data_IF_490984541817
#
_entry.id   IF_490984541817
#
_cell.length_a   1.000
_cell.length_b   1.000
_cell.length_c   1.000
_cell.angle_alpha   90.00
_cell.angle_beta   90.00
_cell.angle_gamma   90.00
#
_symmetry.space_group_name_H-M   'P 1'
#
loop_
_entity.id
_entity.type
_entity.pdbx_description
1 polymer ?
#
# COMPACT_ATOMS: atom_id res chain seq x y z
N UNK A 1 26.77 0.67 -15.98
CA UNK A 1 25.09 0.36 -15.48
C UNK A 1 24.88 1.07 -14.60
N UNK A 2 23.94 2.58 -15.06
CA UNK A 2 23.44 3.06 -13.89
C UNK A 2 22.67 2.41 -13.09
N UNK A 3 22.31 2.83 -11.59
CA UNK A 3 21.62 2.33 -10.73
C UNK A 3 19.78 2.16 -11.05
N UNK A 4 19.84 3.07 -11.78
CA UNK A 4 18.03 3.50 -12.32
C UNK A 4 18.16 1.74 -13.14
N UNK A 5 18.59 1.70 -14.23
CA UNK A 5 18.92 0.94 -15.02
C UNK A 5 18.53 -1.09 -14.62
N UNK A 6 18.75 -1.07 -13.48
CA UNK A 6 19.00 -2.54 -12.50
C UNK A 6 17.28 -2.88 -12.04
N UNK A 7 17.34 -1.28 -11.95
CA UNK A 7 15.88 -1.44 -11.18
C UNK A 7 14.68 -1.34 -12.32
N UNK A 8 14.60 -0.66 -13.41
CA UNK A 8 13.95 -0.72 -14.01
C UNK A 8 13.69 -2.13 -15.16
N UNK A 9 14.69 -3.01 -15.03
CA UNK A 9 15.05 -4.08 -15.45
C UNK A 9 14.16 -5.10 -14.04
N UNK A 10 14.19 -4.86 -12.91
CA UNK A 10 13.84 -6.01 -12.22
C UNK A 10 11.76 -6.62 -12.28
N UNK A 11 12.16 -7.89 -12.24
CA UNK A 11 10.53 -8.73 -12.18
C UNK A 11 10.44 -9.25 -11.05
N UNK A 12 9.98 -8.59 -10.03
CA UNK A 12 9.08 -9.93 -9.07
C UNK A 12 8.38 -10.61 -9.28
N UNK A 13 9.00 -12.05 -9.18
CA UNK A 13 8.51 -13.74 -9.81
C UNK A 13 7.37 -13.60 -8.88
N UNK A 14 6.88 -13.02 -7.68
CA UNK A 14 5.71 -13.02 -7.12
C UNK A 14 6.07 -14.21 -5.54
N UNK A 15 6.75 -15.01 -5.59
CA UNK A 15 6.85 -15.95 -4.62
C UNK A 15 7.37 -15.52 -3.29
N UNK A 16 7.98 -14.84 -2.34
CA UNK A 16 8.11 -13.78 -1.82
C UNK A 16 8.12 -12.21 -1.58
N UNK A 17 7.50 -11.44 -0.58
CA UNK A 17 7.66 -10.38 -0.20
C UNK A 17 8.55 -10.07 0.13
N UNK A 18 9.42 -11.01 0.79
CA UNK A 18 11.19 -10.62 1.70
C UNK A 18 12.00 -10.47 0.25
N UNK A 19 11.19 -10.91 -0.60
CA UNK A 19 12.44 -11.05 -1.90
C UNK A 19 12.69 -9.50 -2.36
N UNK A 20 11.35 -9.05 -2.05
CA UNK A 20 11.36 -7.48 -2.54
C UNK A 20 12.18 -6.51 -1.29
N UNK A 21 11.72 -6.86 -0.35
CA UNK A 21 13.00 -6.09 0.84
C UNK A 21 14.20 -6.18 0.35
N UNK A 22 14.43 -7.30 0.31
CA UNK A 22 16.21 -7.86 -0.31
C UNK A 22 16.46 -7.13 -1.41
N UNK A 23 15.49 -6.71 -2.23
CA UNK A 23 15.88 -6.17 -3.62
C UNK A 23 16.32 -4.63 -3.14
N UNK A 24 15.18 -3.82 -2.48
CA UNK A 24 15.27 -2.69 -1.87
C UNK A 24 16.52 -2.44 -1.18
N UNK A 25 17.07 -3.30 -0.04
CA UNK A 25 18.00 -3.10 0.62
C UNK A 25 19.51 -3.41 -0.55
N UNK A 26 19.86 -4.31 -1.38
CA UNK A 26 20.62 -4.41 -2.48
C UNK A 26 20.49 -2.81 -3.39
N UNK A 27 19.40 -2.10 -3.58
CA UNK A 27 19.65 -0.83 -3.98
C UNK A 27 20.23 0.62 -2.86
N UNK A 28 20.40 0.21 -1.85
CA UNK A 28 20.67 1.16 -0.58
C UNK A 28 19.22 2.03 -0.36
N UNK A 29 17.85 1.15 -1.19
CA UNK A 29 16.38 1.97 -0.86
C UNK A 29 15.66 1.25 0.55
N UNK A 30 14.77 1.96 1.27
CA UNK A 30 13.90 1.38 1.46
C UNK A 30 12.54 0.99 0.78
N UNK A 31 11.74 0.16 1.40
CA UNK A 31 10.49 -0.39 0.47
C UNK A 31 9.59 0.81 0.17
N UNK A 32 9.53 1.86 1.28
CA UNK A 32 8.54 3.11 0.92
C UNK A 32 9.59 3.55 -0.85
N UNK A 33 10.72 3.98 -0.57
CA UNK A 33 11.17 4.66 -1.15
C UNK A 33 11.67 3.87 -2.89
N UNK A 34 11.22 2.66 -2.59
CA UNK A 34 11.26 1.97 -3.65
C UNK A 34 10.28 1.36 -4.78
N UNK A 35 9.08 1.84 -3.86
CA UNK A 35 7.63 1.81 -4.75
C UNK A 35 7.37 3.44 -4.72
N UNK A 36 7.37 3.86 -4.33
CA UNK A 36 6.78 5.51 -4.72
C UNK A 36 7.47 5.83 -5.69
N UNK A 37 9.14 6.00 -5.67
CA UNK A 37 9.76 6.05 -7.01
C UNK A 37 10.13 5.32 -8.49
N UNK A 38 9.75 3.68 -8.00
CA UNK A 38 9.71 3.24 -9.26
C UNK A 38 8.25 2.14 -9.45
N UNK A 39 8.04 2.00 -8.80
CA UNK A 39 7.16 0.75 -8.54
C UNK A 39 5.88 1.17 -7.88
N UNK A 40 5.40 2.38 -8.04
CA UNK A 40 4.41 3.34 -7.56
C UNK A 40 2.86 2.36 -7.59
N UNK A 41 2.39 1.79 -8.45
CA UNK A 41 1.42 0.77 -8.52
C UNK A 41 1.63 -1.02 -7.70
N UNK A 42 2.73 -0.97 -7.18
CA UNK A 42 3.12 -2.09 -6.66
C UNK A 42 3.47 -3.10 -7.83
N UNK A 43 2.71 -4.25 -7.66
CA UNK A 43 3.19 -5.58 -8.84
C UNK A 43 1.06 -5.97 -8.60
N UNK A 44 0.67 -5.63 -9.48
CA UNK A 44 -0.69 -5.27 -9.60
C UNK A 44 -1.49 -6.84 -9.76
N UNK A 45 -0.63 -7.68 -10.97
CA UNK A 45 -0.97 -8.90 -11.39
C UNK A 45 -0.98 -9.80 -10.31
N UNK A 46 -0.19 -9.68 -9.06
CA UNK A 46 -0.41 -10.43 -8.19
C UNK A 46 -2.02 -10.01 -7.33
N UNK A 47 -2.38 -9.13 -6.97
CA UNK A 47 -3.39 -8.86 -6.28
C UNK A 47 -4.54 -8.75 -7.09
N UNK A 48 -5.86 -9.74 -6.53
CA UNK A 48 -6.87 -9.83 -7.08
C UNK A 48 -7.48 -8.16 -7.74
N UNK A 49 -8.30 -8.53 -8.59
CA UNK A 49 -8.74 -7.17 -9.70
C UNK A 49 -9.94 -6.78 -8.55
N UNK A 50 -10.54 -6.74 -7.86
CA UNK A 50 -11.15 -6.22 -7.04
C UNK A 50 -10.65 -5.30 -6.04
N UNK A 51 -9.49 -6.17 -5.55
CA UNK A 51 -8.49 -4.88 -4.68
C UNK A 51 -7.62 -4.24 -5.21
N UNK A 52 -7.28 -3.61 -6.69
CA UNK A 52 -6.61 -3.05 -6.92
C UNK A 52 -6.12 -1.91 -6.60
N UNK A 53 -5.64 -0.80 -6.81
CA UNK A 53 -5.41 0.47 -7.02
C UNK A 53 -5.64 0.78 -5.11
N UNK A 54 -6.11 2.37 -4.66
CA UNK A 54 -5.88 2.72 -3.92
C UNK A 54 -7.50 2.87 -3.36
N UNK A 55 -7.33 2.39 -2.06
CA UNK A 55 -8.87 2.45 -1.06
C UNK A 55 -8.78 3.26 -0.69
N UNK A 56 -10.05 4.31 -0.32
CA UNK A 56 -9.77 5.60 0.48
C UNK A 56 -11.36 4.89 1.99
N UNK A 57 -11.32 4.24 3.11
CA UNK A 57 -12.08 4.54 4.13
C UNK A 57 -12.92 5.72 4.69
N UNK A 58 -13.72 5.50 5.74
CA UNK A 58 -14.89 6.68 6.01
C UNK A 58 -14.02 7.51 6.63
N UNK A 59 -14.69 8.66 6.57
CA UNK A 59 -13.56 9.66 7.16
C UNK A 59 -14.15 9.43 8.65
N UNK A 60 -13.39 9.70 9.96
CA UNK A 60 -13.29 9.08 10.82
C UNK A 60 -13.02 10.81 11.37
N UNK A 61 -13.66 11.16 12.57
CA UNK A 61 -13.04 13.16 13.52
C UNK A 61 -14.29 13.38 13.50
N UNK A 62 -15.78 13.22 13.19
CA UNK A 62 -16.68 14.68 12.75
C UNK A 62 -16.90 14.33 14.01
N UNK A 63 -16.46 15.55 15.05
CA UNK A 63 -17.06 15.89 16.21
C UNK A 63 -17.15 17.14 16.11
N UNK A 64 -17.96 17.99 17.35
CA UNK A 64 -17.75 19.33 17.45
C UNK A 64 -16.81 20.05 18.02
N UNK A 65 -15.62 19.62 18.37
CA UNK A 65 -14.47 19.80 19.13
C UNK A 65 -13.16 19.11 18.39
N UNK A 66 -13.54 18.18 17.52
CA UNK A 66 -12.00 17.54 16.88
C UNK A 66 -12.66 17.97 15.35
N UNK A 67 -12.32 19.59 14.74
CA UNK A 67 -12.63 19.72 13.17
C UNK A 67 -11.41 19.16 12.31
N UNK A 68 -10.70 18.34 13.12
CA UNK A 68 -9.70 17.30 12.10
C UNK A 68 -10.05 16.56 11.56
N UNK A 69 -10.79 16.18 10.20
CA UNK A 69 -11.82 14.95 9.90
C UNK A 69 -10.23 14.02 9.09
N UNK A 70 -9.84 12.51 8.95
CA UNK A 70 -9.16 11.90 8.45
C UNK A 70 -10.23 10.86 7.47
N UNK A 71 -9.35 10.58 6.57
CA UNK A 71 -9.71 9.61 5.80
C UNK A 71 -8.59 8.17 5.81
N UNK A 72 -8.70 6.89 6.50
CA UNK A 72 -7.59 6.30 6.15
C UNK A 72 -7.28 5.74 4.68
N UNK A 73 -6.43 5.60 4.17
CA UNK A 73 -6.23 4.83 2.89
C UNK A 73 -5.18 3.62 3.07
N UNK A 74 -5.63 2.99 2.26
CA UNK A 74 -4.99 1.11 1.85
C UNK A 74 -4.39 1.70 0.45
N UNK A 75 -3.56 0.82 0.45
CA UNK A 75 -3.20 -0.12 -1.19
C UNK A 75 -2.63 -1.06 -1.33
N UNK A 76 -3.00 -2.33 -1.51
CA UNK A 76 -2.76 -3.74 -1.70
C UNK A 76 -1.58 -3.72 -2.57
N UNK A 77 0.04 -3.40 -2.57
CA UNK A 77 1.09 -3.54 -4.05
C UNK A 77 1.10 -5.38 -4.23
N UNK A 78 1.08 -6.11 -3.32
CA UNK A 78 1.82 -7.16 -3.70
C UNK A 78 0.71 -8.60 -2.73
N UNK A 79 0.67 -9.52 -3.39
CA UNK A 79 0.63 -10.55 -2.48
C UNK A 79 1.48 -11.45 -2.59
N UNK A 80 2.07 -12.46 -1.93
CA UNK A 80 2.81 -13.36 -2.45
C UNK A 80 2.10 -14.61 -2.15
N UNK A 81 2.80 -16.10 -2.65
CA UNK A 81 2.49 -17.30 -2.98
C UNK A 81 2.15 -18.02 -1.45
N UNK A 82 2.53 -17.52 -0.20
CA UNK A 82 2.19 -17.44 1.12
C UNK A 82 1.24 -17.14 1.83
N UNK A 83 0.41 -15.98 0.66
CA UNK A 83 -0.95 -15.32 1.04
C UNK A 83 -0.09 -14.24 2.33
N UNK A 84 0.68 -13.73 2.26
CA UNK A 84 1.10 -12.37 2.98
C UNK A 84 1.26 -11.30 1.99
N UNK A 85 0.73 -10.06 2.32
CA UNK A 85 0.59 -8.65 1.32
C UNK A 85 1.27 -7.63 2.24
N UNK A 86 1.76 -7.00 1.24
CA UNK A 86 2.70 -5.72 1.16
C UNK A 86 1.73 -4.51 0.93
N UNK A 87 1.26 -3.79 1.80
CA UNK A 87 0.36 -2.76 1.62
C UNK A 87 1.22 -1.26 1.84
N UNK A 88 0.77 -0.20 1.52
CA UNK A 88 0.46 0.78 1.97
C UNK A 88 -0.49 1.45 2.99
N UNK A 89 -0.31 1.49 3.99
CA UNK A 89 -1.43 1.82 4.41
C UNK A 89 -0.97 3.45 5.48
N UNK A 90 -2.52 4.07 5.64
CA UNK A 90 -2.08 5.68 6.14
C UNK A 90 -3.64 6.55 6.34
N UNK A 91 -3.57 7.77 6.52
CA UNK A 91 -4.60 8.50 6.68
C UNK A 91 -4.53 9.80 5.82
N UNK A 92 -4.59 10.10 5.08
CA UNK A 92 -5.20 11.90 4.35
C UNK A 92 -6.33 12.55 5.54
N UNK A 93 -5.82 13.65 5.91
CA UNK A 93 -6.44 15.06 6.53
C UNK A 93 -7.07 15.62 5.25
N UNK A 94 -8.69 15.71 5.56
CA UNK A 94 -9.15 16.53 4.33
C UNK A 94 -9.10 17.62 4.40
N UNK A 95 -8.55 18.44 5.67
CA UNK A 95 -8.10 19.99 5.65
C UNK A 95 -6.95 20.37 5.33
N UNK A 96 -6.02 19.49 5.71
CA UNK A 96 -4.74 20.26 5.64
C UNK A 96 -3.98 19.54 4.25
N UNK A 97 -4.53 18.84 3.89
CA UNK A 97 -3.61 18.26 2.96
C UNK A 97 -2.37 17.34 3.03
N UNK A 98 -2.51 16.56 4.33
CA UNK A 98 -1.69 16.05 4.87
C UNK A 98 -1.47 14.30 5.18
N UNK A 99 -0.94 14.12 4.05
CA UNK A 99 -0.88 12.39 3.62
C UNK A 99 0.12 11.74 4.02
N UNK A 100 -0.19 10.92 5.20
CA UNK A 100 1.00 10.05 5.54
C UNK A 100 0.53 8.69 5.21
N UNK A 101 1.56 7.82 5.10
CA UNK A 101 1.19 6.17 4.95
C UNK A 101 2.68 5.71 5.23
N UNK A 102 2.64 4.47 5.71
CA UNK A 102 3.75 3.25 5.79
C UNK A 102 3.98 1.96 4.58
N UNK A 103 4.54 1.93 4.49
CA UNK A 103 4.80 0.08 3.95
C UNK A 103 4.18 -0.62 5.28
N UNK A 104 3.33 -1.54 5.18
CA UNK A 104 2.95 -2.32 6.19
C UNK A 104 2.88 -4.18 5.78
N UNK A 105 3.51 -4.73 6.28
CA UNK A 105 3.35 -6.36 5.36
C UNK A 105 2.54 -6.70 6.57
N UNK A 106 1.26 -7.82 6.28
CA UNK A 106 -0.06 -8.18 6.84
C UNK A 106 0.00 -9.20 6.18
N UNK A 107 -1.20 -10.16 6.05
CA UNK A 107 -1.62 -11.19 5.44
C UNK A 107 -2.40 -10.84 4.43
N UNK A 108 -3.13 -11.02 2.95
CA UNK A 108 -3.43 -11.18 1.94
C UNK A 108 -5.26 -11.36 2.76
N UNK A 109 -5.10 -12.14 3.66
CA UNK A 109 -6.54 -12.00 4.28
C UNK A 109 -6.95 -10.96 4.97
N UNK A 110 -6.35 -10.43 5.48
CA UNK A 110 -6.37 -9.12 6.87
C UNK A 110 -6.64 -7.97 5.74
N UNK A 111 -5.36 -7.95 4.71
CA UNK A 111 -5.70 -6.76 3.55
C UNK A 111 -6.72 -6.29 3.11
N UNK A 112 -7.63 -7.83 2.57
CA UNK A 112 -8.81 -7.75 1.75
C UNK A 112 -9.58 -7.55 2.76
N UNK A 113 -9.27 -7.98 3.78
CA UNK A 113 -10.66 -7.58 4.96
C UNK A 113 -11.15 -5.83 5.24
N UNK A 114 -9.85 -5.63 5.32
CA UNK A 114 -9.75 -3.92 5.62
C UNK A 114 -10.49 -3.34 4.25
N UNK A 115 -10.21 -3.95 3.33
CA UNK A 115 -10.84 -2.65 1.83
C UNK A 115 -12.45 -3.58 1.92
N UNK A 116 -12.59 -4.29 2.52
CA UNK A 116 -14.08 -4.82 2.79
C UNK A 116 -14.86 -3.82 3.81
N UNK A 117 -14.35 -4.08 4.76
CA UNK A 117 -14.48 -2.71 5.89
C UNK A 117 -14.89 -1.46 5.05
N UNK A 118 -13.51 -0.88 4.55
CA UNK A 118 -13.28 0.52 4.37
C UNK A 118 -14.46 0.42 2.89
N UNK A 119 -15.06 -0.22 2.19
CA UNK A 119 -16.21 0.06 1.35
C UNK A 119 -17.38 -0.43 1.62
N UNK A 120 -17.66 -1.19 3.48
CA UNK A 120 -18.80 -1.39 3.67
C UNK A 120 -19.20 -0.13 4.28
N UNK A 121 -18.65 0.79 4.46
CA UNK A 121 -18.54 1.56 5.48
C UNK A 121 -19.32 2.76 4.38
N UNK A 122 -18.57 3.56 3.51
CA UNK A 122 -18.83 3.88 2.12
C UNK A 122 -20.32 4.09 1.75
N UNK A 123 -20.69 3.23 1.88
CA UNK A 123 -22.15 2.08 1.49
C UNK A 123 -23.03 2.41 2.27
N UNK A 124 -23.15 2.93 3.45
CA UNK A 124 -23.97 2.86 4.41
C UNK A 124 -24.44 3.98 4.64
#
# INVERSE_FOLDING_TARGET
MHQYETIDQWIWDGVSIVDIEKFSASQNLCVLTLVEQFFCQGWPDSVPEAYRGWIFGPVYGKAPDAPEGYKKMLHILAVDRDGKALTLQGACDIYLDADGYNVVVTTALNAMAMVEEYCSVVNA
#
